data_IF_017479292116
#
_entry.id   IF_017479292116
#
_cell.length_a   1.000
_cell.length_b   1.000
_cell.length_c   1.000
_cell.angle_alpha   90.00
_cell.angle_beta   90.00
_cell.angle_gamma   90.00
#
_symmetry.space_group_name_H-M   'P 1'
#
loop_
_entity.id
_entity.type
_entity.pdbx_description
1 polymer ?
#
# COMPACT_ATOMS: atom_id res chain seq x y z
N UNK A 1 -15.44 1.40 -6.93
CA UNK A 1 -14.66 1.54 -8.20
C UNK A 1 -15.35 3.47 -8.87
N UNK A 2 -14.37 4.15 -9.83
CA UNK A 2 -14.61 5.04 -10.80
C UNK A 2 -13.83 5.23 -11.45
N UNK A 3 -13.61 6.34 -12.14
CA UNK A 3 -12.52 6.92 -13.13
C UNK A 3 -11.30 7.56 -12.37
N UNK A 4 -10.16 7.01 -13.13
CA UNK A 4 -9.38 7.90 -13.16
C UNK A 4 -8.82 9.21 -12.88
N UNK A 5 -8.52 9.77 -12.39
CA UNK A 5 -8.25 11.40 -13.45
C UNK A 5 -7.60 11.56 -14.57
N UNK A 6 -6.96 12.33 -14.93
CA UNK A 6 -6.67 13.04 -16.51
C UNK A 6 -4.87 12.66 -16.20
N UNK A 7 -4.57 11.44 -16.82
CA UNK A 7 -3.16 11.39 -17.07
C UNK A 7 -2.07 12.85 -17.20
N UNK A 8 -2.29 14.06 -17.51
CA UNK A 8 -1.63 14.94 -17.44
C UNK A 8 -1.67 15.41 -16.41
N UNK A 9 -2.29 14.87 -15.38
CA UNK A 9 -2.36 15.35 -13.72
C UNK A 9 -1.53 14.53 -12.70
N UNK A 10 -0.76 13.79 -13.66
CA UNK A 10 0.11 12.24 -12.83
C UNK A 10 1.81 13.22 -13.24
N UNK A 11 2.66 12.56 -11.89
CA UNK A 11 4.01 12.92 -11.89
C UNK A 11 4.99 11.71 -11.19
N UNK A 12 5.51 12.33 -11.49
CA UNK A 12 7.25 11.44 -10.49
C UNK A 12 7.90 12.45 -9.49
N UNK A 13 7.75 13.73 -9.69
CA UNK A 13 7.99 14.51 -8.82
C UNK A 13 7.45 15.05 -7.55
N UNK A 14 6.85 14.15 -6.71
CA UNK A 14 6.05 14.50 -5.76
C UNK A 14 5.13 15.37 -5.24
N UNK A 15 5.00 16.05 -6.39
CA UNK A 15 3.43 16.92 -6.33
C UNK A 15 2.30 16.70 -6.60
N UNK A 16 1.40 17.35 -5.23
CA UNK A 16 0.15 16.75 -4.80
C UNK A 16 -0.13 15.57 -3.91
N UNK A 17 -1.14 14.56 -4.25
CA UNK A 17 -1.21 13.05 -3.29
C UNK A 17 -0.43 11.72 -4.10
N UNK A 18 -0.01 10.74 -2.84
CA UNK A 18 0.29 9.73 -3.62
C UNK A 18 -0.79 9.00 -4.16
N UNK A 19 -0.37 8.21 -5.42
CA UNK A 19 -1.17 7.92 -6.80
C UNK A 19 -1.13 6.37 -7.27
N UNK A 20 -1.82 5.73 -6.22
CA UNK A 20 -2.70 4.29 -6.58
C UNK A 20 -2.75 3.73 -7.61
N UNK A 21 -2.24 3.15 -8.83
CA UNK A 21 -2.94 2.79 -10.08
C UNK A 21 -3.52 1.39 -10.25
N UNK A 22 -3.01 0.40 -9.44
CA UNK A 22 -3.08 -0.62 -9.69
C UNK A 22 -2.13 -1.62 -8.82
N UNK A 23 -2.02 -3.31 -9.06
CA UNK A 23 -0.93 -3.87 -8.63
C UNK A 23 0.24 -3.77 -8.79
N UNK A 24 0.72 -2.64 -9.98
CA UNK A 24 2.17 -2.61 -9.72
C UNK A 24 2.42 -1.68 -8.86
N UNK A 25 1.81 -1.02 -8.16
CA UNK A 25 2.10 -0.11 -7.13
C UNK A 25 2.30 -1.29 -5.65
N UNK A 26 1.58 -1.87 -5.77
CA UNK A 26 1.57 -2.72 -4.35
C UNK A 26 2.88 -4.17 -4.38
N UNK A 27 3.69 -3.86 -2.67
CA UNK A 27 4.52 -4.60 -2.73
C UNK A 27 3.69 -5.34 -1.56
N UNK A 28 4.99 -6.22 -0.44
CA UNK A 28 4.74 -6.85 0.88
C UNK A 28 3.40 -6.71 1.14
N UNK A 29 3.13 -5.61 1.81
CA UNK A 29 2.24 -4.95 2.27
C UNK A 29 2.00 -4.13 2.08
N UNK A 30 2.84 -2.83 1.94
CA UNK A 30 2.19 -0.75 1.46
C UNK A 30 2.88 -0.66 0.28
N UNK A 31 2.17 -0.02 -0.40
CA UNK A 31 2.47 0.49 -1.56
C UNK A 31 3.53 0.77 -1.90
N UNK A 32 4.16 1.21 -3.04
CA UNK A 32 5.48 1.88 -3.22
C UNK A 32 4.78 3.68 -3.66
N UNK A 33 5.30 4.62 -3.33
CA UNK A 33 5.45 5.83 -3.90
C UNK A 33 6.24 6.36 -5.55
N UNK A 34 5.78 5.98 -6.19
CA UNK A 34 6.04 5.93 -7.82
C UNK A 34 5.23 7.14 -7.90
N UNK A 35 4.58 7.70 -7.86
CA UNK A 35 3.16 8.30 -8.87
C UNK A 35 2.87 9.31 -7.84
N UNK A 36 2.66 10.60 -8.39
CA UNK A 36 1.85 11.51 -7.58
C UNK A 36 0.62 12.08 -8.44
N UNK A 37 -0.71 12.78 -8.04
CA UNK A 37 -1.77 13.28 -8.35
C UNK A 37 -2.06 14.40 -8.19
N UNK A 38 -2.15 15.64 -8.73
CA UNK A 38 -2.69 16.69 -8.25
C UNK A 38 -3.91 17.26 -8.54
N UNK A 39 -4.57 16.39 -8.87
CA UNK A 39 -6.32 16.34 -8.85
C UNK A 39 -6.70 15.44 -8.84
N UNK A 40 -6.97 15.08 -7.25
CA UNK A 40 -7.04 13.62 -7.23
C UNK A 40 -8.70 13.12 -7.43
N UNK A 41 -9.39 12.31 -7.34
CA UNK A 41 -11.10 12.20 -7.48
C UNK A 41 -11.79 10.55 -6.41
N UNK A 42 -10.25 10.79 -6.20
CA UNK A 42 -11.26 8.97 -5.68
C UNK A 42 -9.56 8.79 -4.40
N UNK A 43 -10.53 9.00 -3.04
CA UNK A 43 -8.81 9.01 -1.69
C UNK A 43 -9.52 7.57 -1.39
N UNK A 44 -8.36 7.39 -0.67
CA UNK A 44 -8.12 6.39 0.80
C UNK A 44 -7.40 7.08 1.90
N UNK A 45 -7.96 6.20 2.63
CA UNK A 45 -7.17 6.82 4.25
C UNK A 45 -6.17 6.11 4.22
N UNK A 46 -5.21 6.34 5.44
CA UNK A 46 -4.32 5.86 5.95
C UNK A 46 -4.88 4.74 6.40
N UNK A 47 -4.37 3.38 6.52
CA UNK A 47 -4.88 1.81 7.14
C UNK A 47 -5.80 1.25 6.14
N UNK A 48 -6.84 2.08 5.24
CA UNK A 48 -7.58 1.00 4.22
C UNK A 48 -6.83 0.13 3.96
N UNK A 49 -7.59 -1.14 3.65
CA UNK A 49 -7.20 -2.27 2.60
C UNK A 49 -7.25 -2.05 1.43
N UNK A 50 -6.06 -1.59 0.71
CA UNK A 50 -6.21 -1.75 -0.90
C UNK A 50 -6.72 -3.10 -1.84
N UNK A 51 -7.59 -3.30 -2.41
CA UNK A 51 -7.44 -4.48 -3.73
C UNK A 51 -7.43 -4.06 -4.86
N UNK A 52 -6.49 -5.01 -5.50
CA UNK A 52 -6.55 -4.97 -6.88
C UNK A 52 -7.41 -5.67 -7.52
N UNK A 53 -8.69 -4.63 -8.17
CA UNK A 53 -9.84 -4.98 -9.03
C UNK A 53 -9.63 -4.86 -10.55
N UNK A 54 -8.43 -5.16 -11.33
CA UNK A 54 -8.18 -5.38 -12.61
C UNK A 54 -6.43 -6.60 -12.38
N UNK A 55 -6.75 -7.36 -13.42
CA UNK A 55 -5.72 -8.50 -13.45
C UNK A 55 -4.41 -8.17 -13.23
N UNK A 56 -3.80 -8.37 -12.46
CA UNK A 56 -4.43 -9.83 -11.38
C UNK A 56 -5.03 -8.95 -10.37
N UNK A 57 -6.22 -9.77 -10.40
CA UNK A 57 -7.60 -9.46 -9.69
C UNK A 57 -7.14 -9.94 -7.96
N UNK A 58 -7.79 -8.96 -6.83
CA UNK A 58 -7.93 -10.13 -5.47
C UNK A 58 -6.18 -9.87 -4.68
N UNK A 59 -5.30 -9.38 -5.48
CA UNK A 59 -4.00 -8.86 -4.58
C UNK A 59 -4.55 -7.69 -3.64
N UNK A 60 -3.81 -7.85 -2.37
CA UNK A 60 -4.51 -6.80 -1.44
C UNK A 60 -3.13 -5.88 -0.55
N UNK A 61 -3.43 -4.90 -0.76
CA UNK A 61 -2.43 -4.26 0.39
C UNK A 61 -3.03 -3.11 1.31
N UNK A 62 -1.98 -2.34 2.06
CA UNK A 62 -2.65 -1.54 2.78
C UNK A 62 -1.83 0.15 2.34
N UNK A 63 -2.88 1.05 2.47
CA UNK A 63 -2.56 2.37 2.04
C UNK A 63 -1.86 2.71 3.62
N UNK A 64 -0.38 2.77 3.26
CA UNK A 64 0.28 3.65 4.32
C UNK A 64 0.13 5.21 4.60
N UNK A 65 -0.51 5.21 4.16
CA UNK A 65 -0.94 7.68 4.36
C UNK A 65 -2.12 7.10 3.45
N UNK A 66 -3.09 8.43 3.50
CA UNK A 66 -4.01 9.32 2.80
C UNK A 66 -3.38 9.65 1.47
N UNK A 67 -4.34 8.74 0.26
CA UNK A 67 -3.50 8.94 -1.14
C UNK A 67 -4.97 8.52 -2.12
N UNK A 68 -4.68 9.11 -3.21
CA UNK A 68 -5.12 8.61 -4.64
C UNK A 68 -5.39 7.22 -5.17
N UNK A 69 -6.40 7.10 -5.72
CA UNK A 69 -6.69 5.54 -6.10
C UNK A 69 -7.29 5.28 -7.40
N UNK A 70 -6.39 4.64 -8.34
CA UNK A 70 -6.99 4.50 -10.05
C UNK A 70 -8.13 3.60 -9.91
N UNK A 71 -8.36 3.50 -11.08
CA UNK A 71 -9.51 2.50 -11.16
C UNK A 71 -9.33 0.95 -11.37
N UNK A 72 -8.20 0.43 -10.88
CA UNK A 72 -7.29 -0.79 -10.81
C UNK A 72 -7.48 -1.02 -9.31
N UNK A 73 -7.59 0.13 -8.62
CA UNK A 73 -7.85 -0.08 -6.84
C UNK A 73 -9.36 -0.04 -6.29
N UNK A 74 -9.49 -0.77 -5.48
CA UNK A 74 -10.77 -0.38 -4.88
C UNK A 74 -9.52 -0.15 -3.30
N UNK A 75 -10.22 0.92 -2.08
CA UNK A 75 -10.39 0.63 -1.25
C UNK A 75 -11.24 0.33 -0.50
N UNK A 76 -10.78 -0.65 0.72
CA UNK A 76 -11.78 -1.26 1.86
C UNK A 76 -11.76 -1.21 3.20
N UNK A 77 -12.78 -0.80 3.72
CA UNK A 77 -12.30 -0.23 4.91
C UNK A 77 -13.90 -1.33 6.42
N UNK A 78 -13.32 -1.43 7.40
CA UNK A 78 -14.64 -2.22 8.12
C UNK A 78 -15.06 -1.02 8.82
N UNK A 79 -16.40 -0.96 8.49
CA UNK A 79 -17.56 -0.21 9.46
C UNK A 79 -16.74 0.33 11.08
N UNK A 80 -16.42 -0.43 11.48
CA UNK A 80 -15.78 -0.44 12.48
C UNK A 80 -14.42 0.32 13.28
N UNK A 81 -13.68 0.53 11.83
CA UNK A 81 -12.47 1.11 11.73
C UNK A 81 -11.26 0.08 11.85
N UNK A 82 -11.34 -1.24 11.83
CA UNK A 82 -10.47 -2.27 11.80
C UNK A 82 -9.82 -2.18 10.97
N UNK A 83 -8.36 -2.13 10.69
CA UNK A 83 -7.21 -1.85 10.05
C UNK A 83 -7.08 -3.66 9.79
N UNK A 84 -6.28 -4.66 10.80
CA UNK A 84 -6.29 -5.89 11.19
C UNK A 84 -6.96 -6.38 10.56
N UNK A 85 -8.51 -6.88 11.11
CA UNK A 85 -9.57 -7.51 10.62
C UNK A 85 -9.84 -7.28 9.10
N UNK A 86 -9.71 -6.50 8.69
CA UNK A 86 -10.09 -5.77 7.46
C UNK A 86 -9.25 -6.34 5.98
N UNK A 87 -7.76 -6.29 6.69
CA UNK A 87 -7.53 -6.43 5.62
C UNK A 87 -6.77 -7.78 5.57
N UNK A 88 -6.93 -8.89 7.04
CA UNK A 88 -6.86 -10.91 6.69
C UNK A 88 -7.98 -11.00 6.22
N UNK A 89 -9.46 -10.16 6.19
CA UNK A 89 -10.36 -10.75 5.36
C UNK A 89 -10.27 -10.38 4.27
N UNK A 90 -10.09 -9.56 3.34
CA UNK A 90 -9.54 -9.39 2.30
C UNK A 90 -8.59 -10.52 1.73
N UNK A 91 -7.46 -10.65 2.41
CA UNK A 91 -6.89 -11.70 2.26
C UNK A 91 -7.33 -13.09 1.82
N UNK A 92 -8.53 -13.28 2.87
CA UNK A 92 -8.52 -14.82 3.71
C UNK A 92 -9.81 -15.24 2.15
N UNK A 93 -10.15 -14.07 1.12
CA UNK A 93 -11.06 -14.61 0.05
C UNK A 93 -10.26 -14.11 -1.20
N UNK A 94 -9.09 -14.31 -1.32
CA UNK A 94 -8.08 -14.54 -2.25
C UNK A 94 -8.86 -15.09 -3.36
N UNK A 95 -9.25 -16.23 -3.20
CA UNK A 95 -9.25 -17.44 -3.72
C UNK A 95 -10.24 -17.39 -4.69
N UNK A 96 -11.66 -16.68 -4.13
CA UNK A 96 -12.77 -16.09 -4.25
C UNK A 96 -12.89 -14.95 -6.06
N UNK A 97 -11.55 -14.23 -5.57
CA UNK A 97 -11.19 -13.39 -6.47
C UNK A 97 -10.49 -13.48 -7.96
N UNK A 98 -9.98 -15.33 -7.72
CA UNK A 98 -9.07 -16.06 -9.05
C UNK A 98 -10.29 -16.06 -9.87
N UNK A 99 -11.47 -16.44 -9.22
CA UNK A 99 -13.16 -16.54 -10.24
C UNK A 99 -13.61 -15.28 -11.17
N UNK A 100 -12.92 -14.63 -10.80
CA UNK A 100 -12.79 -13.18 -11.73
C UNK A 100 -11.85 -12.78 -12.65
N UNK A 101 -10.95 -13.69 -12.18
CA UNK A 101 -10.10 -13.91 -13.96
C UNK A 101 -10.15 -14.76 -14.74
N UNK A 102 -10.86 -15.85 -14.30
CA UNK A 102 -11.39 -16.43 -15.28
C UNK A 102 -12.51 -16.42 -16.40
N UNK A 103 -13.20 -15.34 -15.90
CA UNK A 103 -14.73 -15.38 -16.54
C UNK A 103 -15.06 -14.51 -17.72
N UNK A 104 -13.55 -14.28 -18.58
CA UNK A 104 -13.99 -13.61 -19.43
C UNK A 104 -13.86 -12.15 -20.22
N UNK A 105 -12.87 -11.58 -19.64
CA UNK A 105 -12.80 -10.78 -20.76
C UNK A 105 -10.95 -10.59 -21.17
N UNK A 106 -10.73 -9.86 -22.24
CA UNK A 106 -8.90 -10.09 -22.35
C UNK A 106 -8.35 -9.34 -20.99
N UNK A 107 -8.62 -8.77 -20.41
CA UNK A 107 -8.09 -8.55 -18.76
C UNK A 107 -9.27 -8.66 -17.59
N UNK A 108 -9.16 -9.27 -16.62
CA UNK A 108 -9.78 -9.68 -15.90
C UNK A 108 -9.64 -8.78 -14.57
N UNK A 109 -11.64 -8.31 -14.35
CA UNK A 109 -11.86 -7.09 -13.44
C UNK A 109 -13.28 -7.65 -12.84
N UNK A 110 -12.50 -6.75 -11.78
CA UNK A 110 -14.37 -7.36 -10.51
C UNK A 110 -15.38 -5.88 -10.61
N UNK A 111 -16.50 -5.62 -10.88
CA UNK A 111 -17.41 -4.40 -10.70
C UNK A 111 -17.31 -4.29 -9.39
N UNK A 112 -18.62 -2.93 -9.23
CA UNK A 112 -18.54 -2.68 -7.58
C UNK A 112 -19.41 -3.69 -7.25
N UNK A 113 -20.37 -3.99 -8.36
CA UNK A 113 -21.91 -5.00 -7.79
C UNK A 113 -21.00 -6.57 -7.52
N UNK A 114 -20.43 -6.82 -8.27
CA UNK A 114 -19.62 -7.64 -7.77
C UNK A 114 -19.15 -8.77 -6.45
N UNK A 115 -18.24 -7.14 -6.49
CA UNK A 115 -17.18 -6.56 -4.90
C UNK A 115 -18.22 -7.02 -3.52
N UNK A 116 -19.69 -6.36 -3.92
CA UNK A 116 -20.68 -6.34 -2.70
C UNK A 116 -21.08 -7.57 -2.80
N UNK A 117 -21.52 -8.27 -3.55
CA UNK A 117 -21.88 -9.57 -3.60
C UNK A 117 -20.84 -10.97 -2.81
N UNK A 118 -19.58 -10.26 -2.80
CA UNK A 118 -18.61 -11.45 -2.38
C UNK A 118 -19.23 -12.31 -1.03
N UNK A 119 -18.90 -13.37 -0.97
CA UNK A 119 -19.21 -13.88 0.59
C UNK A 119 -17.99 -13.68 1.17
N UNK A 120 -18.59 -13.51 2.61
CA UNK A 120 -17.30 -12.92 3.67
C UNK A 120 -17.94 -13.55 4.85
N UNK A 121 -17.14 -14.13 5.78
CA UNK A 121 -17.32 -13.98 6.79
C UNK A 121 -17.65 -12.87 7.64
N UNK A 122 -18.84 -12.60 8.12
CA UNK A 122 -19.38 -11.27 8.95
C UNK A 122 -19.24 -11.96 10.98
N UNK A 123 -18.31 -12.28 11.44
CA UNK A 123 -18.46 -12.27 13.12
C UNK A 123 -18.97 -11.64 13.77
N UNK A 124 -18.93 -11.77 15.35
CA UNK A 124 -20.18 -10.87 15.68
C UNK A 124 -18.67 -9.84 16.06
N UNK A 125 -19.25 -8.50 16.87
CA UNK A 125 -18.43 -6.87 16.57
C UNK A 125 -17.24 -7.48 17.81
N UNK A 126 -17.53 -8.19 18.55
CA UNK A 126 -16.45 -8.81 20.15
C UNK A 126 -15.71 -9.56 19.53
N UNK A 127 -15.90 -10.48 18.60
CA UNK A 127 -14.55 -11.39 17.81
C UNK A 127 -13.89 -10.36 16.72
N UNK A 128 -14.52 -9.24 16.50
CA UNK A 128 -13.80 -8.61 15.87
C UNK A 128 -12.81 -8.25 16.40
N UNK A 129 -13.44 -7.06 17.42
CA UNK A 129 -12.31 -6.19 18.28
C UNK A 129 -11.59 -6.92 18.85
N UNK A 130 -11.83 -8.85 19.28
CA UNK A 130 -10.72 -9.26 19.82
C UNK A 130 -9.59 -9.56 18.65
N UNK A 131 -9.75 -9.99 17.43
CA UNK A 131 -8.89 -10.50 16.78
C UNK A 131 -7.90 -8.67 16.59
N UNK A 132 -8.68 -7.90 16.15
CA UNK A 132 -7.68 -6.63 16.25
C UNK A 132 -6.75 -6.64 17.57
N UNK A 133 -7.40 -6.59 18.40
CA UNK A 133 -6.47 -6.64 19.89
C UNK A 133 -5.19 -7.26 19.72
N UNK A 134 -5.32 -8.58 19.11
CA UNK A 134 -4.34 -9.40 18.91
C UNK A 134 -3.42 -9.42 17.30
N UNK A 135 -4.45 -9.19 16.40
CA UNK A 135 -3.22 -8.60 14.99
C UNK A 135 -2.36 -7.29 15.10
N UNK A 136 -3.50 -6.31 15.90
CA UNK A 136 -2.80 -4.80 15.52
C UNK A 136 -1.49 -4.47 15.79
N UNK A 137 -0.74 -5.07 17.43
CA UNK A 137 0.37 -5.54 17.78
C UNK A 137 1.75 -5.69 16.83
N UNK A 138 1.27 -6.77 16.20
CA UNK A 138 2.07 -7.28 15.27
C UNK A 138 2.03 -6.46 13.85
N UNK A 139 1.14 -5.70 13.43
CA UNK A 139 1.07 -5.54 12.68
C UNK A 139 1.78 -3.85 12.59
N UNK A 140 1.36 -3.55 13.51
CA UNK A 140 2.53 -2.06 14.19
C UNK A 140 3.86 -2.24 13.77
N UNK A 141 4.34 -3.58 14.43
CA UNK A 141 5.50 -3.54 14.50
C UNK A 141 6.23 -3.72 12.67
N UNK A 142 5.46 -4.43 11.70
CA UNK A 142 5.50 -4.54 10.41
C UNK A 142 5.79 -3.78 9.37
N UNK A 143 5.00 -2.74 10.49
CA UNK A 143 4.60 -1.03 9.65
C UNK A 143 5.96 -0.39 10.08
N UNK A 144 6.21 -0.19 11.19
CA UNK A 144 7.36 -0.26 11.28
C UNK A 144 8.86 -0.30 10.98
N UNK A 145 9.12 -1.92 10.83
CA UNK A 145 10.16 -2.45 10.19
C UNK A 145 9.90 -1.92 8.43
N UNK A 146 8.91 -1.83 8.00
CA UNK A 146 9.23 -1.32 6.86
C UNK A 146 9.11 -0.08 6.28
N UNK A 147 8.94 0.90 6.68
CA UNK A 147 9.64 2.09 7.02
C UNK A 147 10.89 2.17 7.43
N UNK A 148 11.65 1.33 8.50
CA UNK A 148 13.19 1.23 8.69
C UNK A 148 13.63 0.79 7.19
N UNK A 149 13.33 -0.10 6.63
CA UNK A 149 14.12 -0.67 5.53
C UNK A 149 14.08 0.14 4.61
N UNK A 150 12.69 0.96 3.93
CA UNK A 150 12.84 1.58 3.10
C UNK A 150 13.69 3.12 3.18
N UNK A 151 13.94 3.49 4.73
CA UNK A 151 14.51 4.59 4.92
C UNK A 151 15.93 4.19 5.10
N UNK A 152 16.37 2.98 5.42
CA UNK A 152 17.68 2.45 5.16
C UNK A 152 18.28 2.28 3.66
N UNK A 153 17.46 1.80 2.87
CA UNK A 153 17.17 0.92 1.37
C UNK A 153 17.36 2.60 0.36
N UNK A 154 17.01 4.12 0.76
CA UNK A 154 17.25 5.05 0.46
C UNK A 154 18.52 5.71 0.92
N UNK A 155 18.77 5.46 2.14
CA UNK A 155 20.01 5.74 2.52
C UNK A 155 20.77 5.10 1.87
N UNK A 156 21.46 3.81 1.68
CA UNK A 156 22.06 2.78 1.03
C UNK A 156 22.23 3.77 -0.35
N UNK A 157 21.32 3.64 -1.33
CA UNK A 157 20.99 4.53 -2.56
C UNK A 157 22.03 5.92 -2.40
N UNK A 158 21.22 7.05 -1.80
CA UNK A 158 21.67 8.48 -1.87
C UNK A 158 23.44 8.14 -1.29
N UNK A 159 24.34 6.91 -0.25
CA UNK A 159 25.23 7.23 0.26
C UNK A 159 26.62 6.31 -1.27
N UNK A 160 25.73 5.12 -1.72
CA UNK A 160 26.22 4.30 -2.54
C UNK A 160 27.38 5.31 -3.53
N UNK A 161 26.84 5.72 -4.53
CA UNK A 161 27.55 6.66 -5.41
C UNK A 161 28.27 8.26 -5.04
N UNK A 162 28.12 8.06 -4.12
CA UNK A 162 28.90 9.77 -3.27
C UNK A 162 30.61 8.60 -2.85
N UNK A 163 30.42 7.31 -2.06
CA UNK A 163 31.72 6.73 -1.76
C UNK A 163 32.18 5.88 -2.77
N UNK A 164 31.55 5.63 -3.97
CA UNK A 164 31.97 5.22 -4.92
C UNK A 164 33.14 6.05 -5.50
N UNK A 165 32.48 7.33 -5.66
CA UNK A 165 33.45 8.63 -6.07
C UNK A 165 34.26 9.11 -5.57
N UNK A 166 34.14 8.66 -3.99
CA UNK A 166 35.53 9.08 -3.24
C UNK A 166 34.85 10.26 -2.71
N UNK A 167 33.69 11.53 -2.84
CA UNK A 167 33.23 12.20 -2.00
C UNK A 167 32.78 12.39 -1.02
N UNK A 168 32.63 11.34 -0.44
CA UNK A 168 32.78 10.89 0.90
C UNK A 168 32.90 10.00 1.55
N UNK A 169 34.35 9.90 2.00
CA UNK A 169 35.37 8.77 2.88
C UNK A 169 35.04 8.49 4.32
N UNK A 170 34.76 7.11 4.75
CA UNK A 170 34.50 6.56 5.88
C UNK A 170 34.98 7.44 6.67
N UNK A 171 36.34 7.24 6.82
CA UNK A 171 36.92 7.78 7.67
C UNK A 171 36.75 9.22 8.34
N UNK A 172 36.43 10.02 7.02
CA UNK A 172 36.03 11.43 7.51
C UNK A 172 34.41 11.24 8.52
N UNK A 173 33.61 10.71 8.12
CA UNK A 173 32.38 10.71 8.56
C UNK A 173 32.51 9.93 9.98
N UNK A 174 33.72 8.92 10.80
CA UNK A 174 33.45 8.48 11.42
C UNK A 174 34.16 9.96 12.62
N UNK A 175 34.99 10.07 12.21
CA UNK A 175 35.54 11.60 12.61
C UNK A 175 34.82 12.74 13.09
N UNK A 176 33.91 13.10 11.82
CA UNK A 176 32.67 13.66 12.49
C UNK A 176 31.77 13.46 13.39
N UNK A 177 31.47 11.98 13.86
CA UNK A 177 30.46 11.63 15.08
C UNK A 177 31.37 11.56 16.10
N UNK A 178 32.89 11.05 16.25
CA UNK A 178 33.31 11.30 17.46
C UNK A 178 33.75 12.72 17.85
N UNK A 179 33.60 13.52 16.98
CA UNK A 179 33.74 15.00 17.68
C UNK A 179 32.58 15.69 17.67
N UNK A 180 30.79 14.74 17.50
CA UNK A 180 30.46 15.02 18.13
C UNK A 180 29.66 14.08 19.05
N UNK A 181 30.44 12.86 19.86
CA UNK A 181 30.17 12.09 20.90
C UNK A 181 29.15 10.99 20.67
N UNK A 182 28.96 10.62 19.22
CA UNK A 182 27.99 10.08 18.81
C UNK A 182 28.52 8.68 18.27
#
# INVERSE_FOLDING_TARGET
MGQSPPGSTYNEMGEGMPFYQGRADFQFRFPARRVYCTAPKRLAKRHDTLVSVRAPVGDVNMASEDCSIGRGVAAVRHKSGVRSFTYYSMKAIKEIFAKFEAEGTVFGSISKKDFHKLAHIAPHYEVIIKFEHICLPMDDVIERNEEESRTLAALRDALLPKLIRGQIRIADAERFLQERGL
#
